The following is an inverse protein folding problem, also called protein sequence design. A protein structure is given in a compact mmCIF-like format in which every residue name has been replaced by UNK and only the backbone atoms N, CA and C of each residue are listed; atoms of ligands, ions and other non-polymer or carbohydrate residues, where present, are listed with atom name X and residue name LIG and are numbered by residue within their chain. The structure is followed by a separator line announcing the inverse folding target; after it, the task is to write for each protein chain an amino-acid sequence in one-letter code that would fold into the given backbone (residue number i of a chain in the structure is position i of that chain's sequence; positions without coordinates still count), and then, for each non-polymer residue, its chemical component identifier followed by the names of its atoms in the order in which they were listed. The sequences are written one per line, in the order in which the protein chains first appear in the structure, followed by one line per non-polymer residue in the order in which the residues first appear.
data_IF_986825653239
#
_entry.id   IF_986825653239
#
_cell.length_a   1.000
_cell.length_b   1.000
_cell.length_c   1.000
_cell.angle_alpha   90.00
_cell.angle_beta   90.00
_cell.angle_gamma   90.00
#
_symmetry.space_group_name_H-M   'P 1'
#
loop_
_entity.id
_entity.type
_entity.pdbx_description
1 polymer ?
#
# COMPACT_ATOMS: atom_id res chain seq x y z
N UNK A 1 13.38 -2.20 8.87
CA UNK A 1 13.63 -1.91 7.78
C UNK A 1 13.51 -0.41 6.66
N UNK A 2 12.23 -0.20 7.04
CA UNK A 2 11.76 1.51 5.92
C UNK A 2 12.65 2.13 6.21
N UNK A 3 13.71 2.38 7.50
CA UNK A 3 14.89 3.60 7.64
C UNK A 3 15.89 3.66 6.76
N UNK A 4 16.30 2.37 6.21
CA UNK A 4 17.08 2.24 4.81
C UNK A 4 16.87 2.50 3.56
N UNK A 5 15.14 2.23 3.25
CA UNK A 5 15.11 2.33 2.10
C UNK A 5 14.70 4.06 1.60
N UNK A 6 14.18 4.78 3.12
CA UNK A 6 13.71 6.09 3.08
C UNK A 6 15.25 6.89 2.78
N UNK A 7 16.41 6.34 3.92
CA UNK A 7 17.82 6.72 3.20
C UNK A 7 18.08 6.76 2.02
N UNK A 8 18.18 5.64 1.08
CA UNK A 8 18.57 5.09 0.06
C UNK A 8 17.59 6.15 -1.25
N UNK A 9 16.25 6.28 -1.00
CA UNK A 9 15.39 7.04 -1.70
C UNK A 9 16.02 8.60 -1.77
N UNK A 10 16.34 8.88 -0.59
CA UNK A 10 16.74 9.90 -0.22
C UNK A 10 18.01 10.59 -0.79
N UNK A 11 18.80 9.64 -0.75
CA UNK A 11 20.35 9.67 -1.71
C UNK A 11 19.91 9.65 -2.78
N UNK A 12 18.86 8.73 -3.70
CA UNK A 12 18.89 8.73 -5.18
C UNK A 12 18.23 9.74 -5.80
N UNK A 13 17.51 10.69 -5.21
CA UNK A 13 16.83 12.04 -5.19
C UNK A 13 18.36 13.18 -5.13
N UNK A 14 18.58 12.74 -4.26
CA UNK A 14 20.18 13.79 -4.23
C UNK A 14 20.75 13.94 -5.90
N UNK A 15 20.98 12.51 -5.76
CA UNK A 15 22.03 12.43 -6.95
C UNK A 15 21.07 12.53 -8.35
N UNK A 16 20.29 12.11 -8.40
CA UNK A 16 19.31 13.37 -9.69
C UNK A 16 18.94 14.45 -9.76
N UNK A 17 18.90 15.29 -8.31
CA UNK A 17 19.30 16.30 -8.65
C UNK A 17 20.25 16.69 -8.43
N UNK A 18 21.46 15.98 -8.58
CA UNK A 18 22.77 16.69 -8.61
C UNK A 18 23.24 15.99 -10.22
N UNK A 19 22.56 15.45 -10.39
CA UNK A 19 22.61 15.15 -12.30
C UNK A 19 21.66 15.57 -12.81
N UNK A 20 20.70 16.38 -12.50
CA UNK A 20 19.91 17.53 -12.81
C UNK A 20 20.53 18.68 -13.12
N UNK A 21 20.98 19.18 -12.54
CA UNK A 21 22.08 20.84 -12.08
C UNK A 21 23.37 20.43 -13.23
N UNK A 22 23.82 18.97 -13.50
CA UNK A 22 24.76 18.79 -14.19
C UNK A 22 24.42 18.29 -15.88
N UNK A 23 23.36 18.02 -15.67
CA UNK A 23 22.35 18.41 -16.84
C UNK A 23 21.45 19.50 -17.14
N UNK A 24 21.42 20.20 -16.51
CA UNK A 24 20.94 21.49 -17.06
C UNK A 24 21.87 22.21 -18.17
N UNK A 25 21.55 22.47 -19.01
CA UNK A 25 22.69 22.93 -20.47
C UNK A 25 23.13 23.90 -19.88
N UNK A 26 24.30 23.64 -19.37
CA UNK A 26 25.53 24.71 -19.52
C UNK A 26 25.68 25.33 -20.92
N UNK A 27 25.66 25.24 -21.77
CA UNK A 27 25.26 25.68 -22.86
C UNK A 27 24.18 26.82 -23.20
N UNK A 28 23.43 27.12 -22.63
CA UNK A 28 22.91 28.13 -22.38
C UNK A 28 23.05 30.15 -22.31
N UNK A 29 24.69 30.33 -21.82
CA UNK A 29 25.09 31.49 -21.80
C UNK A 29 26.05 31.50 -22.38
N UNK A 30 25.50 32.78 -23.66
CA UNK A 30 26.84 33.38 -24.37
C UNK A 30 27.89 32.92 -25.56
N UNK A 31 26.65 31.96 -26.40
CA UNK A 31 27.48 31.82 -27.70
C UNK A 31 25.53 32.23 -28.10
N UNK A 32 25.99 33.28 -28.83
CA UNK A 32 24.45 33.92 -29.36
C UNK A 32 24.55 33.05 -30.76
N UNK A 33 23.75 31.96 -30.85
CA UNK A 33 23.60 31.40 -32.04
C UNK A 33 22.61 32.27 -32.88
N UNK A 34 23.43 33.25 -33.52
CA UNK A 34 23.14 33.89 -34.73
C UNK A 34 22.16 32.84 -35.55
N UNK A 35 21.15 33.06 -36.01
CA UNK A 35 20.07 32.31 -36.59
C UNK A 35 21.34 31.74 -37.96
N UNK A 36 21.16 30.25 -37.94
CA UNK A 36 22.02 29.98 -39.34
C UNK A 36 21.79 30.41 -40.88
N UNK A 37 20.74 30.77 -40.96
CA UNK A 37 20.95 31.92 -41.90
C UNK A 37 21.57 33.06 -41.84
N UNK A 38 21.56 33.37 -40.96
CA UNK A 38 23.08 35.24 -40.93
C UNK A 38 24.16 34.59 -40.56
N UNK A 39 24.64 33.26 -40.40
CA UNK A 39 26.00 32.44 -40.43
C UNK A 39 26.35 32.19 -41.56
N UNK A 40 25.23 31.63 -43.10
CA UNK A 40 25.19 31.57 -43.56
C UNK A 40 25.39 32.36 -44.83
N UNK A 41 24.34 34.00 -44.41
CA UNK A 41 24.94 34.98 -45.11
C UNK A 41 26.52 35.48 -45.21
N UNK A 42 26.92 35.40 -44.18
CA UNK A 42 28.17 35.97 -43.67
C UNK A 42 29.13 34.74 -44.40
N UNK A 43 28.68 33.62 -44.20
CA UNK A 43 29.90 32.98 -44.83
C UNK A 43 29.97 33.02 -46.72
N UNK A 44 28.90 33.27 -46.83
CA UNK A 44 28.67 33.43 -47.96
C UNK A 44 29.13 34.93 -48.53
N UNK A 45 29.40 35.83 -48.28
CA UNK A 45 30.01 37.22 -48.27
C UNK A 45 31.45 37.14 -47.78
N UNK A 46 31.52 36.52 -46.91
CA UNK A 46 33.19 36.32 -46.82
C UNK A 46 33.76 35.49 -47.90
N UNK A 47 33.06 34.77 -48.42
CA UNK A 47 33.72 33.97 -49.99
C UNK A 47 33.32 34.84 -51.02
N UNK A 48 32.77 35.58 -50.95
CA UNK A 48 32.78 36.66 -52.11
C UNK A 48 33.61 37.67 -52.12
N UNK A 49 33.98 38.15 -50.62
CA UNK A 49 35.14 39.19 -50.40
C UNK A 49 36.69 38.35 -50.64
N UNK A 50 36.51 37.44 -49.99
CA UNK A 50 38.23 36.49 -50.51
C UNK A 50 38.45 36.05 -52.23
N UNK A 51 36.75 35.71 -52.75
CA UNK A 51 37.50 36.18 -54.34
C UNK A 51 37.39 37.39 -54.55
N UNK A 52 37.31 38.41 -54.86
CA UNK A 52 37.70 39.70 -55.08
C UNK A 52 38.69 40.26 -54.87
N UNK A 53 39.28 39.65 -53.56
CA UNK A 53 41.15 40.14 -52.78
C UNK A 53 41.35 39.01 -53.53
N UNK A 54 41.45 37.68 -53.75
CA UNK A 54 42.44 36.78 -54.87
C UNK A 54 42.16 37.43 -56.17
N UNK A 55 41.33 37.64 -56.65
CA UNK A 55 41.04 38.22 -58.02
C UNK A 55 41.61 39.84 -58.12
N UNK A 56 42.14 40.58 -57.42
CA UNK A 56 42.75 41.59 -56.87
C UNK A 56 44.25 41.57 -56.89
N UNK A 57 44.53 40.58 -56.33
CA UNK A 57 45.87 40.23 -55.79
C UNK A 57 45.83 39.84 -57.35
N UNK A 58 45.78 38.98 -58.20
CA UNK A 58 46.03 38.11 -59.66
C UNK A 58 46.22 39.22 -60.57
N UNK A 59 45.39 40.18 -60.37
CA UNK A 59 45.81 41.66 -61.16
C UNK A 59 47.11 42.23 -61.17
N UNK A 60 47.19 42.35 -59.59
CA UNK A 60 48.81 43.29 -58.78
C UNK A 60 49.76 42.26 -59.22
N UNK A 61 50.04 41.27 -59.06
CA UNK A 61 50.94 39.81 -59.24
C UNK A 61 50.69 40.23 -60.81
N UNK A 62 50.01 40.07 -61.82
CA UNK A 62 50.18 39.90 -63.01
C UNK A 62 50.74 41.47 -63.78
N UNK A 63 50.22 42.65 -63.03
CA UNK A 63 51.33 43.35 -63.18
C UNK A 63 52.63 44.27 -62.84
N UNK A 64 52.76 43.61 -61.45
CA UNK A 64 54.46 43.42 -61.15
C UNK A 64 54.71 42.40 -61.76
N UNK A 65 54.50 41.16 -62.45
CA UNK A 65 55.53 40.43 -62.89
C UNK A 65 55.67 40.90 -64.47
N UNK A 66 54.23 41.69 -65.04
CA UNK A 66 54.73 42.53 -66.31
C UNK A 66 56.09 43.27 -66.08
N UNK A 67 55.72 44.35 -65.49
CA UNK A 67 56.91 45.49 -64.51
C UNK A 67 57.73 44.92 -64.42
N UNK A 68 58.30 43.28 -63.77
CA UNK A 68 59.36 42.75 -63.50
C UNK A 68 60.05 42.14 -64.27
N UNK A 69 59.35 41.87 -65.58
CA UNK A 69 59.69 41.37 -66.61
C UNK A 69 60.33 42.26 -68.19
N UNK A 70 59.99 43.65 -67.57
CA UNK A 70 60.56 44.35 -68.08
C UNK A 70 61.91 44.56 -67.50
N UNK A 71 62.31 44.34 -66.72
CA UNK A 71 64.00 44.43 -66.01
C UNK A 71 64.92 43.09 -66.21
N UNK A 72 63.95 42.01 -65.99
CA UNK A 72 65.15 40.39 -66.49
C UNK A 72 64.46 39.83 -67.74
N UNK A 73 65.51 40.43 -68.73
CA UNK A 73 65.41 39.35 -69.71
C UNK A 73 66.84 38.35 -69.31
N UNK A 74 67.55 38.26 -68.24
CA UNK A 74 68.39 37.65 -68.18
C UNK A 74 68.73 36.61 -66.72
N UNK A 75 68.38 35.59 -67.07
CA UNK A 75 68.82 34.44 -66.31
C UNK A 75 68.39 33.58 -64.91
N UNK A 76 67.73 32.29 -64.81
CA UNK A 76 67.64 31.64 -64.36
C UNK A 76 66.08 31.02 -65.54
N UNK A 77 65.99 29.67 -65.08
CA UNK A 77 65.13 28.46 -66.25
C UNK A 77 63.78 28.81 -65.65
N UNK A 78 62.68 29.68 -65.87
CA UNK A 78 61.59 29.73 -65.33
C UNK A 78 60.58 28.18 -66.01
N UNK A 79 60.90 27.54 -66.12
CA UNK A 79 60.06 26.72 -66.59
C UNK A 79 60.41 25.42 -65.87
N UNK A 80 61.36 25.31 -65.25
CA UNK A 80 61.18 23.99 -63.76
C UNK A 80 61.01 24.53 -62.65
N UNK A 81 60.70 25.82 -62.37
CA UNK A 81 60.00 26.57 -61.39
C UNK A 81 58.26 26.80 -61.36
N UNK A 82 57.77 26.51 -62.78
CA UNK A 82 56.53 27.11 -62.95
C UNK A 82 55.97 25.27 -62.78
N UNK A 83 57.07 24.40 -63.06
CA UNK A 83 56.60 22.94 -63.32
C UNK A 83 56.36 22.09 -61.61
N UNK A 84 57.63 22.59 -60.75
CA UNK A 84 57.45 22.67 -59.81
C UNK A 84 56.17 23.08 -58.56
N UNK A 85 56.17 23.86 -59.34
CA UNK A 85 54.46 24.82 -58.35
C UNK A 85 53.24 24.49 -59.03
N UNK A 86 53.38 23.96 -60.26
CA UNK A 86 51.94 23.14 -60.92
C UNK A 86 51.78 21.99 -59.90
N UNK A 87 52.91 21.04 -60.29
CA UNK A 87 52.77 19.99 -59.04
C UNK A 87 52.66 20.10 -57.80
N UNK A 88 52.79 21.17 -57.05
CA UNK A 88 52.46 21.49 -55.70
C UNK A 88 51.43 21.87 -55.55
N UNK A 89 50.79 22.37 -56.87
CA UNK A 89 49.29 23.25 -56.85
C UNK A 89 48.54 21.84 -56.99
N UNK A 90 48.43 20.70 -58.17
CA UNK A 90 48.08 19.58 -57.99
C UNK A 90 47.69 18.69 -56.61
N UNK A 91 49.09 18.37 -56.16
CA UNK A 91 49.22 17.61 -54.63
C UNK A 91 48.29 18.56 -53.43
N UNK A 92 47.88 19.96 -53.75
CA UNK A 92 46.89 20.47 -52.77
C UNK A 92 45.53 20.13 -53.34
N UNK A 93 45.48 20.48 -54.18
CA UNK A 93 44.20 20.00 -55.60
C UNK A 93 43.30 18.76 -54.85
N UNK A 94 44.57 17.70 -54.90
CA UNK A 94 44.40 16.77 -54.70
C UNK A 94 43.93 16.28 -52.96
N UNK A 95 45.03 17.12 -52.13
CA UNK A 95 44.85 16.78 -50.65
C UNK A 95 43.30 17.57 -50.08
N UNK A 96 43.23 18.58 -50.73
CA UNK A 96 41.81 19.12 -50.96
C UNK A 96 40.43 18.26 -51.09
N UNK A 97 40.69 17.76 -52.22
CA UNK A 97 39.93 16.95 -52.81
C UNK A 97 39.16 15.68 -51.65
N UNK A 98 40.45 14.85 -50.83
CA UNK A 98 40.45 14.26 -49.81
C UNK A 98 39.95 14.41 -48.81
N UNK A 99 40.48 15.25 -48.27
CA UNK A 99 39.69 16.21 -47.19
C UNK A 99 38.16 16.38 -47.16
N UNK A 100 37.70 16.92 -47.97
CA UNK A 100 36.71 17.20 -48.85
C UNK A 100 35.85 15.94 -48.66
N UNK A 101 36.24 14.78 -48.91
CA UNK A 101 35.30 13.75 -49.50
C UNK A 101 35.34 12.83 -47.53
N UNK A 102 36.14 12.64 -46.70
CA UNK A 102 36.22 12.18 -45.71
C UNK A 102 35.50 13.44 -44.70
N UNK A 103 35.36 14.78 -44.74
CA UNK A 103 34.87 15.63 -44.28
C UNK A 103 33.32 15.30 -44.76
N UNK A 104 33.06 14.82 -46.41
CA UNK A 104 31.49 14.19 -46.24
C UNK A 104 30.84 13.17 -45.53
N UNK A 105 31.56 12.64 -45.76
CA UNK A 105 32.00 10.84 -45.14
C UNK A 105 31.37 10.81 -43.82
N UNK A 106 32.26 12.15 -42.52
CA UNK A 106 31.88 12.44 -41.45
C UNK A 106 31.01 12.55 -41.32
N UNK A 107 30.43 13.92 -42.09
CA UNK A 107 29.04 14.75 -41.71
C UNK A 107 27.60 13.78 -42.16
N UNK A 108 28.20 12.58 -42.91
CA UNK A 108 26.84 11.62 -43.19
C UNK A 108 26.60 10.67 -42.06
N UNK A 109 27.67 10.18 -41.60
CA UNK A 109 28.32 9.29 -40.63
C UNK A 109 27.31 9.72 -39.25
N UNK A 110 27.65 11.18 -38.95
CA UNK A 110 26.79 11.61 -37.54
C UNK A 110 25.30 11.89 -38.21
N UNK A 111 25.29 12.47 -39.72
CA UNK A 111 23.90 12.71 -39.99
C UNK A 111 22.60 11.64 -39.69
N UNK A 112 23.46 10.18 -40.20
CA UNK A 112 22.93 9.04 -40.15
C UNK A 112 22.71 8.34 -38.43
N UNK A 113 23.85 8.91 -37.82
CA UNK A 113 23.47 8.18 -36.01
C UNK A 113 22.62 9.45 -35.47
N UNK A 114 23.08 10.30 -35.79
CA UNK A 114 21.73 11.40 -35.24
C UNK A 114 19.96 10.73 -35.55
N UNK A 115 20.10 10.64 -37.01
CA UNK A 115 18.85 10.29 -37.31
C UNK A 115 18.20 8.80 -36.81
N UNK A 116 18.96 7.94 -36.20
CA UNK A 116 18.82 6.38 -35.60
C UNK A 116 18.60 6.84 -33.87
N UNK A 117 19.49 7.77 -33.46
CA UNK A 117 19.76 8.19 -32.38
C UNK A 117 18.47 9.00 -31.23
N UNK A 118 17.97 9.61 -32.27
CA UNK A 118 17.20 10.68 -31.76
C UNK A 118 15.63 10.01 -31.73
N UNK A 119 14.94 9.11 -32.60
CA UNK A 119 13.54 8.36 -32.23
C UNK A 119 13.40 7.44 -30.94
N UNK A 120 15.05 6.90 -30.62
CA UNK A 120 15.64 6.19 -29.47
C UNK A 120 14.88 7.29 -27.98
N UNK A 121 15.91 8.28 -28.18
CA UNK A 121 15.65 8.88 -27.09
C UNK A 121 14.29 9.45 -26.80
N UNK A 122 13.48 9.84 -27.73
CA UNK A 122 12.20 10.46 -27.66
C UNK A 122 11.20 8.93 -27.00
N UNK A 123 11.73 7.72 -27.40
CA UNK A 123 11.21 6.54 -26.92
C UNK A 123 11.26 6.98 -25.36
N UNK A 124 12.38 6.76 -25.00
CA UNK A 124 13.13 6.47 -23.76
C UNK A 124 12.91 7.42 -22.86
N UNK A 125 12.39 8.78 -23.55
CA UNK A 125 11.66 10.34 -22.81
C UNK A 125 9.86 9.77 -22.33
N UNK A 126 9.38 9.40 -23.31
CA UNK A 126 8.19 8.81 -23.13
C UNK A 126 7.81 8.00 -22.15
N UNK A 127 8.76 6.75 -22.15
CA UNK A 127 8.86 5.32 -21.31
C UNK A 127 9.06 6.00 -19.69
N UNK A 128 10.15 7.20 -19.81
CA UNK A 128 10.21 7.79 -18.16
C UNK A 128 8.64 8.37 -17.68
N UNK A 129 8.40 8.99 -18.65
CA UNK A 129 7.15 10.17 -18.53
C UNK A 129 6.09 8.95 -17.89
N UNK A 130 6.51 8.29 -18.80
CA UNK A 130 4.64 7.07 -18.33
C UNK A 130 5.11 6.38 -16.78
N UNK A 131 6.59 6.06 -16.47
CA UNK A 131 6.66 5.53 -15.14
C UNK A 131 7.16 6.33 -14.01
N UNK A 132 7.01 7.47 -14.48
CA UNK A 132 6.83 8.59 -13.65
C UNK A 132 5.35 9.13 -13.03
N UNK A 133 4.01 8.64 -14.18
CA UNK A 133 2.87 8.60 -14.38
C UNK A 133 2.44 7.15 -13.12
N UNK A 134 2.88 6.07 -13.40
CA UNK A 134 2.79 4.89 -13.22
C UNK A 134 2.85 5.13 -11.59
N UNK A 135 4.20 5.58 -10.98
CA UNK A 135 4.99 5.75 -9.53
C UNK A 135 4.12 6.98 -8.73
N UNK A 136 3.50 7.81 -9.65
CA UNK A 136 2.50 8.77 -9.15
C UNK A 136 0.78 8.23 -8.53
N UNK A 137 0.87 7.51 -9.46
CA UNK A 137 -0.80 6.85 -9.31
C UNK A 137 -0.48 5.51 -7.84
N UNK A 138 0.74 4.56 -8.01
CA UNK A 138 0.85 3.94 -6.78
C UNK A 138 0.79 4.15 -5.66
N UNK A 139 1.86 5.47 -5.70
CA UNK A 139 1.36 6.55 -4.61
C UNK A 139 0.72 7.13 -4.02
N UNK A 140 -0.14 7.04 -5.02
CA UNK A 140 -1.70 7.79 -4.66
C UNK A 140 -2.70 6.26 -4.11
N UNK A 141 -2.30 5.37 -4.89
CA UNK A 141 -3.22 4.15 -4.08
C UNK A 141 -2.67 3.57 -2.66
N UNK A 142 -1.41 3.58 -2.39
CA UNK A 142 -0.58 3.32 -1.63
C UNK A 142 -1.69 4.49 -0.18
N UNK A 143 -1.73 5.86 -0.61
CA UNK A 143 -2.48 6.71 0.67
C UNK A 143 -3.02 6.80 0.83
N UNK A 144 -4.32 6.40 -0.23
CA UNK A 144 -5.76 5.76 -0.27
C UNK A 144 -5.98 4.78 0.32
N UNK A 145 -4.97 3.45 0.54
CA UNK A 145 -5.22 2.51 1.23
C UNK A 145 -5.12 2.37 2.55
N UNK A 146 -3.81 2.96 3.12
CA UNK A 146 -3.34 3.70 4.14
C UNK A 146 -4.25 4.45 4.96
N UNK A 147 -5.36 5.62 4.37
CA UNK A 147 -6.53 6.17 5.11
C UNK A 147 -7.34 4.91 5.31
N UNK A 148 -7.84 4.10 3.81
CA UNK A 148 -8.50 3.07 4.44
C UNK A 148 -8.79 2.42 5.43
N UNK A 149 -7.69 1.34 5.90
CA UNK A 149 -6.72 0.82 6.70
C UNK A 149 -7.08 1.87 8.16
N UNK A 150 -6.65 2.67 8.39
CA UNK A 150 -7.05 3.82 9.65
C UNK A 150 -8.29 3.71 9.65
N UNK A 151 -9.16 4.48 8.65
CA UNK A 151 -10.54 4.33 9.42
C UNK A 151 -11.21 2.99 9.31
N UNK A 152 -11.20 1.85 8.86
CA UNK A 152 -11.19 0.52 9.10
C UNK A 152 -11.15 0.42 10.51
N UNK A 153 -9.73 0.23 11.01
CA UNK A 153 -9.48 -0.04 12.53
C UNK A 153 -10.03 1.38 13.40
N UNK A 154 -10.10 2.77 13.36
CA UNK A 154 -10.74 3.19 13.89
C UNK A 154 -12.28 2.99 14.07
N UNK A 155 -13.21 2.53 12.76
CA UNK A 155 -14.38 1.66 13.13
C UNK A 155 -14.69 0.17 14.16
N UNK A 156 -13.38 -0.42 14.13
CA UNK A 156 -13.73 -1.96 14.84
C UNK A 156 -13.53 -1.36 16.02
N UNK A 157 -12.51 -0.65 16.54
CA UNK A 157 -12.19 0.09 17.92
C UNK A 157 -14.01 0.43 18.49
N UNK A 158 -14.62 1.42 17.81
CA UNK A 158 -15.69 2.02 18.34
C UNK A 158 -16.51 0.97 18.34
N UNK A 159 -16.53 -0.33 17.36
CA UNK A 159 -17.33 -1.27 17.83
C UNK A 159 -17.38 -2.13 19.27
N UNK A 160 -15.81 -2.22 19.22
CA UNK A 160 -15.75 -3.23 20.42
C UNK A 160 -15.86 -2.12 21.48
N UNK A 161 -15.83 -0.98 21.43
CA UNK A 161 -16.00 -0.18 22.62
C UNK A 161 -17.51 -0.25 23.13
N UNK A 162 -18.46 0.46 21.75
CA UNK A 162 -19.76 0.32 21.66
C UNK A 162 -19.84 -1.45 23.02
N UNK A 163 -19.77 -2.64 21.90
CA UNK A 163 -19.86 -4.11 22.76
C UNK A 163 -19.43 -4.00 24.38
N UNK A 164 -17.99 -3.33 24.69
CA UNK A 164 -18.09 -3.30 25.76
C UNK A 164 -18.74 -2.80 26.91
N UNK A 165 -19.50 -1.62 26.32
CA UNK A 165 -20.10 -0.66 27.22
C UNK A 165 -21.80 -1.48 27.33
N UNK A 166 -22.02 -1.80 25.96
CA UNK A 166 -23.72 -2.92 26.08
C UNK A 166 -23.34 -4.11 27.19
N UNK A 167 -22.10 -4.37 27.24
CA UNK A 167 -21.89 -5.46 28.34
C UNK A 167 -21.93 -5.16 29.92
N UNK A 168 -21.05 -4.28 29.80
CA UNK A 168 -21.14 -3.56 30.99
C UNK A 168 -22.70 -2.92 31.93
N UNK A 169 -23.67 -2.49 31.03
CA UNK A 169 -24.95 -1.75 30.72
C UNK A 169 -25.37 -3.19 31.49
N UNK A 170 -25.76 -4.17 30.65
CA UNK A 170 -26.20 -5.41 30.84
C UNK A 170 -25.87 -6.18 31.91
N UNK A 171 -24.34 -6.71 32.88
CA UNK A 171 -23.75 -6.49 33.58
C UNK A 171 -24.48 -6.00 34.95
N UNK A 172 -24.12 -4.78 34.84
CA UNK A 172 -25.25 -3.47 35.67
C UNK A 172 -26.58 -4.12 35.85
N UNK A 173 -27.38 -3.87 35.08
CA UNK A 173 -28.70 -4.33 34.71
C UNK A 173 -29.01 -5.85 35.88
N UNK A 174 -28.34 -6.54 35.19
CA UNK A 174 -28.42 -8.07 36.16
C UNK A 174 -27.98 -7.93 37.42
N UNK A 175 -26.92 -7.13 37.96
CA UNK A 175 -26.83 -6.86 39.38
C UNK A 175 -27.88 -6.27 40.04
N UNK A 176 -28.45 -5.18 39.21
CA UNK A 176 -29.98 -4.53 40.03
C UNK A 176 -30.69 -5.28 40.04
N UNK A 177 -31.05 -5.98 39.28
CA UNK A 177 -32.51 -7.32 39.36
C UNK A 177 -31.98 -8.14 40.78
N UNK A 178 -30.85 -8.64 40.49
CA UNK A 178 -30.61 -9.64 41.50
C UNK A 178 -30.44 -9.13 43.00
N UNK A 179 -30.04 -7.71 43.22
CA UNK A 179 -29.99 -7.12 44.31
C UNK A 179 -31.81 -6.68 44.33
N UNK A 180 -32.59 -6.43 43.86
CA UNK A 180 -34.21 -6.31 43.98
C UNK A 180 -34.88 -7.44 44.67
N UNK A 181 -34.11 -8.82 44.14
CA UNK A 181 -35.00 -10.16 44.30
C UNK A 181 -34.01 -10.45 45.68
N UNK A 182 -33.10 -9.97 45.59
CA UNK A 182 -32.73 -10.49 47.33
C UNK A 182 -33.06 -9.37 48.35
N UNK A 183 -33.88 -8.39 48.02
CA UNK A 183 -34.30 -7.75 49.13
C UNK A 183 -35.81 -8.23 49.19
N UNK A 184 -36.53 -8.71 48.13
CA UNK A 184 -37.68 -9.41 48.04
C UNK A 184 -37.52 -10.65 49.40
N UNK A 185 -36.55 -11.56 48.79
CA UNK A 185 -36.23 -12.48 49.91
C UNK A 185 -36.04 -12.72 51.04
N UNK A 186 -35.58 -11.46 51.46
CA UNK A 186 -35.39 -11.19 52.75
C UNK A 186 -36.42 -10.00 53.42
N UNK A 187 -37.60 -9.47 52.79
CA UNK A 187 -38.78 -9.16 52.80
C UNK A 187 -39.79 -10.27 53.50
N UNK A 188 -39.49 -11.45 52.36
CA UNK A 188 -40.40 -12.49 52.58
C UNK A 188 -40.08 -13.56 53.99
N UNK A 189 -38.68 -13.45 54.13
CA UNK A 189 -38.44 -14.36 55.05
C UNK A 189 -38.52 -13.52 56.59
N UNK A 190 -38.71 -12.42 56.63
CA UNK A 190 -38.94 -11.87 57.87
C UNK A 190 -40.71 -11.68 57.64
N UNK A 191 -41.54 -11.72 56.89
CA UNK A 191 -42.99 -11.81 56.66
C UNK A 191 -43.13 -13.71 57.57
N UNK A 192 -42.18 -14.29 56.82
CA UNK A 192 -42.68 -15.26 57.35
C UNK A 192 -42.12 -16.13 59.00
N UNK A 193 -40.95 -15.41 59.22
CA UNK A 193 -40.46 -15.24 60.54
C UNK A 193 -42.10 -14.57 61.66
N UNK A 194 -43.00 -13.47 61.10
CA UNK A 194 -43.65 -12.98 61.99
C UNK A 194 -44.79 -14.02 62.26
N UNK A 195 -45.01 -14.67 60.63
CA UNK A 195 -46.12 -15.44 60.64
C UNK A 195 -46.18 -16.76 61.67
N UNK A 196 -45.11 -17.43 61.75
CA UNK A 196 -44.37 -18.37 62.38
C UNK A 196 -44.39 -18.22 64.01
N UNK A 197 -44.16 -17.00 64.56
CA UNK A 197 -43.95 -16.56 65.91
C UNK A 197 -45.55 -16.11 65.95
N UNK A 198 -46.57 -15.99 65.02
CA UNK A 198 -47.93 -15.59 65.48
C UNK A 198 -48.91 -16.84 65.62
N UNK A 199 -48.17 -17.45 64.51
CA UNK A 199 -48.63 -19.39 64.65
C UNK A 199 -48.28 -20.21 66.12
N UNK A 200 -46.66 -19.77 66.34
CA UNK A 200 -46.55 -20.26 67.88
C UNK A 200 -47.15 -19.18 68.90
N UNK A 201 -47.49 -18.38 69.12
CA UNK A 201 -48.24 -17.51 70.20
C UNK A 201 -50.04 -17.97 70.21
N UNK A 202 -50.81 -18.75 68.58
CA UNK A 202 -51.50 -19.42 69.07
C UNK A 202 -51.77 -20.64 69.63
N UNK A 203 -50.54 -21.54 69.22
CA UNK A 203 -50.81 -22.51 69.68
C UNK A 203 -50.24 -22.63 71.19
N UNK A 204 -49.48 -21.89 71.67
CA UNK A 204 -49.29 -21.28 73.38
C UNK A 204 -50.69 -21.36 73.81
N UNK A 205 -51.45 -20.38 73.33
CA UNK A 205 -52.67 -20.13 73.96
C UNK A 205 -53.34 -21.24 73.66
N UNK A 206 -53.51 -21.96 72.53
CA UNK A 206 -54.58 -23.22 72.55
C UNK A 206 -54.20 -24.42 73.44
N UNK A 207 -52.54 -24.69 74.25
CA UNK A 207 -52.16 -25.52 74.86
C UNK A 207 -52.69 -24.76 76.32
N UNK A 208 -52.76 -23.76 76.74
CA UNK A 208 -53.25 -23.11 77.87
C UNK A 208 -54.24 -23.40 78.00
N UNK A 209 -55.35 -23.26 77.05
CA UNK A 209 -56.94 -23.65 77.11
C UNK A 209 -57.11 -25.37 77.38
N UNK A 210 -56.24 -25.58 76.09
CA UNK A 210 -56.60 -27.40 76.54
C UNK A 210 -56.04 -27.40 78.42
N UNK A 211 -54.95 -27.42 78.67
CA UNK A 211 -54.79 -27.09 79.77
C UNK A 211 -55.76 -26.89 80.93
N UNK A 212 -56.57 -25.75 80.72
CA UNK A 212 -57.08 -25.28 81.73
C UNK A 212 -58.56 -26.64 81.84
N UNK A 213 -59.12 -26.96 80.17
CA UNK A 213 -60.00 -27.74 80.18
C UNK A 213 -59.61 -29.26 80.91
N UNK A 214 -58.55 -29.71 81.15
CA UNK A 214 -57.74 -31.01 81.72
C UNK A 214 -58.62 -30.56 83.39
N UNK A 215 -57.86 -29.05 84.03
CA UNK A 215 -58.34 -28.63 85.11
C UNK A 215 -59.30 -28.94 85.41
N UNK A 216 -60.33 -28.36 84.63
CA UNK A 216 -61.79 -28.46 84.98
C UNK A 216 -62.29 -29.68 85.41
N UNK A 217 -62.09 -30.85 84.45
CA UNK A 217 -62.33 -31.64 84.40
C UNK A 217 -61.62 -32.89 85.88
N UNK A 218 -60.49 -32.41 86.12
CA UNK A 218 -60.14 -32.93 87.86
C UNK A 218 -60.89 -32.43 88.52
N UNK A 219 -61.38 -31.53 88.32
CA UNK A 219 -62.08 -30.50 90.05
C UNK A 219 -63.80 -31.04 89.67
N UNK A 220 -63.95 -31.15 88.73
CA UNK A 220 -65.64 -32.28 88.50
C UNK A 220 -65.70 -33.18 88.95
N UNK A 221 -64.21 -33.84 89.10
CA UNK A 221 -64.69 -35.00 89.89
C UNK A 221 -64.22 -36.39 89.19
N UNK A 222 -64.51 -36.16 87.95
CA UNK A 222 -64.45 -37.02 86.61
C UNK A 222 -62.52 -37.29 86.74
N UNK A 223 -62.33 -38.50 87.61
CA UNK A 223 -61.34 -39.58 87.00
C UNK A 223 -61.20 -39.57 85.46
N UNK A 224 -60.54 -39.84 84.58
CA UNK A 224 -60.04 -40.48 83.68
C UNK A 224 -58.89 -41.97 84.39
N UNK A 225 -59.66 -42.40 84.51
CA UNK A 225 -58.98 -43.90 85.03
C UNK A 225 -57.29 -44.19 83.83
N UNK A 226 -56.09 -44.39 84.68
CA UNK A 226 -55.14 -44.84 84.02
C UNK A 226 -55.04 -46.36 83.17
N UNK A 227 -55.46 -46.24 82.09
CA UNK A 227 -55.36 -47.69 81.46
C UNK A 227 -55.44 -47.35 79.74
N UNK A 228 -53.95 -48.52 79.13
CA UNK A 228 -53.00 -48.33 79.20
C UNK A 228 -52.18 -48.42 78.07
N UNK A 229 -50.91 -48.52 78.44
CA UNK A 229 -49.39 -49.13 77.06
C UNK A 229 -49.59 -48.39 75.87
N UNK A 230 -48.67 -47.31 76.02
CA UNK A 230 -48.05 -47.10 75.18
C UNK A 230 -47.57 -47.22 73.62
N UNK A 231 -48.42 -46.36 72.98
CA UNK A 231 -47.91 -46.04 71.91
C UNK A 231 -47.15 -44.61 71.67
N UNK A 232 -45.97 -44.99 71.59
CA UNK A 232 -44.82 -43.42 70.86
C UNK A 232 -45.40 -43.40 69.42
N UNK A 233 -45.70 -41.83 69.59
CA UNK A 233 -45.76 -41.70 67.90
C UNK A 233 -44.26 -41.97 67.22
N UNK A 234 -44.79 -43.06 66.04
CA UNK A 234 -44.35 -43.18 64.77
C UNK A 234 -43.42 -42.42 64.04
N UNK A 235 -42.29 -42.56 64.13
CA UNK A 235 -41.32 -41.53 63.90
C UNK A 235 -41.42 -40.84 62.83
N UNK A 236 -41.52 -39.13 62.62
CA UNK A 236 -40.90 -38.83 61.22
C UNK A 236 -39.94 -39.90 60.55
N UNK A 237 -40.44 -39.84 59.42
CA UNK A 237 -39.16 -40.04 58.18
C UNK A 237 -39.83 -38.92 57.27
N UNK A 238 -38.54 -37.69 57.69
CA UNK A 238 -38.08 -36.96 56.73
C UNK A 238 -37.02 -37.91 56.07
N UNK A 239 -36.42 -37.81 54.80
CA UNK A 239 -35.46 -38.13 54.30
C UNK A 239 -34.56 -36.61 54.07
N UNK A 240 -34.18 -35.86 55.05
CA UNK A 240 -32.54 -35.22 54.79
C UNK A 240 -31.58 -35.48 54.15
N UNK A 241 -31.67 -35.42 53.03
CA UNK A 241 -30.53 -35.31 52.06
C UNK A 241 -29.27 -36.17 52.54
N UNK A 242 -28.61 -36.76 51.41
CA UNK A 242 -26.73 -37.18 50.56
C UNK A 242 -26.16 -37.38 52.07
N UNK A 243 -24.50 -37.71 51.50
CA UNK A 243 -23.92 -37.89 50.10
C UNK A 243 -22.93 -39.23 50.19
N UNK A 244 -23.05 -40.15 48.99
CA UNK A 244 -22.10 -40.48 48.78
C UNK A 244 -20.85 -39.97 47.77
N UNK A 245 -19.71 -39.93 48.06
CA UNK A 245 -18.77 -39.53 47.50
C UNK A 245 -17.73 -41.16 47.39
N UNK A 246 -17.74 -41.81 45.89
CA UNK A 246 -16.57 -42.80 45.75
C UNK A 246 -15.92 -42.51 44.87
N UNK A 247 -14.82 -41.35 44.53
CA UNK A 247 -13.97 -41.14 43.73
C UNK A 247 -12.52 -42.55 44.35
N UNK A 248 -11.59 -42.73 43.81
CA UNK A 248 -10.68 -42.33 42.79
C UNK A 248 -10.20 -43.70 41.94
N UNK A 249 -10.14 -42.97 40.57
CA UNK A 249 -8.50 -43.61 39.49
C UNK A 249 -8.52 -43.80 38.24
N UNK A 250 -8.53 -43.47 37.59
CA UNK A 250 -7.07 -43.57 36.54
C UNK A 250 -6.80 -44.89 36.02
N UNK A 251 -7.57 -45.00 34.42
CA UNK A 251 -6.22 -44.51 33.80
C UNK A 251 -6.71 -45.25 31.92
N UNK A 252 -6.15 -44.27 30.93
CA UNK A 252 -5.92 -44.63 29.72
C UNK A 252 -6.70 -45.03 28.75
N UNK A 253 -7.04 -43.76 28.02
CA UNK A 253 -6.78 -44.30 26.27
C UNK A 253 -7.86 -44.46 25.91
N UNK A 254 -8.15 -43.34 24.38
CA UNK A 254 -7.30 -43.00 23.66
C UNK A 254 -8.39 -42.67 22.33
N UNK A 255 -8.47 -41.18 21.57
CA UNK A 255 -9.05 -41.32 20.21
C UNK A 255 -10.70 -41.24 20.08
N UNK A 256 -11.40 -40.25 19.66
CA UNK A 256 -10.73 -39.08 18.70
C UNK A 256 -12.10 -38.73 18.11
N UNK A 257 -12.70 -37.27 17.71
CA UNK A 257 -13.37 -36.78 17.27
C UNK A 257 -14.77 -36.77 17.53
N UNK A 258 -15.18 -35.13 17.95
CA UNK A 258 -16.13 -34.38 17.86
C UNK A 258 -16.92 -33.87 16.87
N UNK A 259 -18.10 -33.56 16.09
CA UNK A 259 -19.24 -33.45 16.42
C UNK A 259 -20.18 -34.02 15.30
N UNK A 260 -21.30 -34.39 15.28
CA UNK A 260 -22.55 -34.11 14.10
C UNK A 260 -22.71 -32.93 14.69
N UNK A 261 -22.84 -31.62 12.92
CA UNK A 261 -22.96 -30.34 12.79
C UNK A 261 -24.29 -30.27 11.74
N UNK A 262 -25.81 -29.71 12.53
CA UNK A 262 -26.74 -29.48 11.66
C UNK A 262 -26.67 -28.08 11.36
N UNK A 263 -26.50 -28.15 9.90
CA UNK A 263 -27.65 -26.96 9.05
C UNK A 263 -27.11 -25.24 9.16
N UNK A 264 -26.43 -24.27 8.70
CA UNK A 264 -26.81 -23.21 8.09
C UNK A 264 -26.59 -22.81 7.19
N UNK A 265 -27.12 -21.96 6.57
CA UNK A 265 -27.59 -22.14 4.89
C UNK A 265 -26.03 -20.90 4.35
N UNK A 266 -25.58 -21.17 3.31
CA UNK A 266 -24.76 -19.81 2.58
C UNK A 266 -24.84 -19.54 1.25
N UNK A 267 -24.70 -18.74 1.06
CA UNK A 267 -24.92 -17.93 -0.45
C UNK A 267 -23.78 -18.06 -1.56
N UNK A 268 -24.38 -19.11 -2.47
CA UNK A 268 -23.69 -19.50 -3.94
C UNK A 268 -23.01 -18.19 -4.60
N UNK A 269 -21.28 -18.91 -4.67
CA UNK A 269 -20.55 -17.97 -5.58
C UNK A 269 -20.37 -18.05 -7.35
N UNK A 270 -20.89 -17.44 -7.98
CA UNK A 270 -20.65 -18.00 -9.24
C UNK A 270 -19.35 -17.09 -9.89
N UNK A 271 -18.16 -18.15 -10.14
CA UNK A 271 -17.22 -18.33 -10.57
C UNK A 271 -17.77 -18.38 -11.86
N UNK A 272 -17.57 -16.94 -12.74
CA UNK A 272 -17.38 -16.83 -14.38
C UNK A 272 -16.27 -16.95 -15.04
N UNK A 273 -15.67 -17.99 -15.61
CA UNK A 273 -15.00 -17.79 -16.96
C UNK A 273 -15.18 -19.25 -17.49
N UNK A 274 -15.55 -18.36 -18.92
CA UNK A 274 -16.10 -19.30 -20.29
C UNK A 274 -14.80 -19.45 -20.86
N UNK A 275 -14.18 -20.86 -20.52
CA UNK A 275 -13.43 -21.50 -21.80
C UNK A 275 -14.64 -22.65 -22.63
N UNK A 276 -14.60 -22.19 -23.63
CA UNK A 276 -15.01 -23.15 -24.32
C UNK A 276 -14.80 -23.32 -25.89
N UNK A 277 -14.06 -23.88 -26.58
CA UNK A 277 -13.91 -24.37 -27.66
C UNK A 277 -15.34 -24.35 -28.79
N UNK A 278 -15.47 -23.32 -29.57
CA UNK A 278 -16.18 -24.63 -30.98
C UNK A 278 -15.21 -24.30 -32.18
N UNK A 279 -15.22 -24.80 -32.97
CA UNK A 279 -14.67 -24.46 -34.13
C UNK A 279 -15.56 -24.50 -34.93
N UNK A 280 -15.32 -24.12 -35.97
CA UNK A 280 -15.78 -23.69 -37.45
C UNK A 280 -15.03 -23.78 -38.20
N UNK A 281 -15.20 -24.57 -39.41
CA UNK A 281 -14.39 -24.46 -40.97
C UNK A 281 -14.92 -24.11 -41.89
N UNK A 282 -13.86 -23.99 -42.81
CA UNK A 282 -13.93 -23.71 -44.23
C UNK A 282 -14.75 -22.51 -45.07
N UNK A 283 -14.15 -21.64 -46.42
CA UNK A 283 -14.51 -20.81 -47.06
C UNK A 283 -13.53 -19.90 -47.59
N UNK A 284 -12.86 -19.92 -48.77
CA UNK A 284 -12.32 -19.72 -49.49
C UNK A 284 -12.45 -18.44 -50.27
N UNK A 285 -11.77 -17.74 -51.03
CA UNK A 285 -11.90 -16.99 -52.42
C UNK A 285 -11.50 -15.70 -51.58
N UNK A 286 -10.31 -15.03 -52.65
CA UNK A 286 -9.78 -14.69 -53.85
C UNK A 286 -8.60 -14.16 -53.84
#
# INVERSE_FOLDING_TARGET
MEGAEAGARARALEALAQLADILEPIGRQEEAELPAQILAEFVMDSRKKDKLLCSQLQVVDFLQNFLAQEDVVQGLDPLASEDTSRQKALAAKEQWKELKATYQEHVEAITGALTQALPTMEEAQRKRAQLLGALEELQAKKQVATERLRTAQKQWQLQQEKHLQHLAEASAEVRQRQRGMQQELERLSQELGRLQEQAGQKQDTLHRHQAFLQLLQTLQGQLPFPEAEAELPRKLDLPEAEPQEQNPGAMIGKDRSVPSKADGPQPAGDASSPELLEGQQHGKGT
#
